data_IF_376916822707
#
_entry.id   IF_376916822707
#
_cell.length_a   1.000
_cell.length_b   1.000
_cell.length_c   1.000
_cell.angle_alpha   90.00
_cell.angle_beta   90.00
_cell.angle_gamma   90.00
#
_symmetry.space_group_name_H-M   'P 1'
#
loop_
_entity.id
_entity.type
_entity.pdbx_description
1 polymer ?
#
# COMPACT_ATOMS: atom_id res chain seq x y z
N UNK A 1 -5.63 9.24 -8.11
CA UNK A 1 -6.23 8.71 -7.12
C UNK A 1 -4.74 9.09 -5.66
N UNK A 2 -4.92 9.90 -5.12
CA UNK A 2 -3.76 9.86 -4.19
C UNK A 2 -3.68 8.99 -2.95
N UNK A 3 -2.46 8.40 -2.44
CA UNK A 3 -2.68 7.63 -1.12
C UNK A 3 -3.08 8.23 0.07
N UNK A 4 -4.01 9.53 0.06
CA UNK A 4 -4.73 9.75 1.73
C UNK A 4 -5.40 9.17 1.52
N UNK A 5 -5.38 7.88 2.48
CA UNK A 5 -6.20 7.06 2.81
C UNK A 5 -7.59 7.04 2.60
N UNK A 6 -7.39 5.57 1.84
CA UNK A 6 -9.20 5.56 1.86
C UNK A 6 -10.63 5.03 2.63
N UNK A 7 -9.75 5.42 3.94
CA UNK A 7 -10.63 4.96 5.29
C UNK A 7 -11.20 6.80 5.39
N UNK A 8 -10.34 7.45 5.80
CA UNK A 8 -10.22 9.09 6.39
C UNK A 8 -10.89 10.21 5.27
N UNK A 9 -10.60 10.01 3.93
CA UNK A 9 -11.05 11.43 2.92
C UNK A 9 -12.03 10.45 1.77
N UNK A 10 -13.09 11.16 1.90
CA UNK A 10 -13.99 10.48 0.90
C UNK A 10 -13.68 10.84 -0.36
N UNK A 11 -14.43 10.03 -1.84
CA UNK A 11 -14.34 10.49 -3.17
C UNK A 11 -14.25 11.63 -3.06
N UNK A 12 -15.21 12.18 -3.15
CA UNK A 12 -15.54 13.54 -3.27
C UNK A 12 -14.23 14.62 -3.23
N UNK A 13 -13.74 14.36 -1.57
CA UNK A 13 -12.86 15.44 -0.85
C UNK A 13 -11.39 15.16 -1.62
N UNK A 14 -11.43 14.05 -2.10
CA UNK A 14 -10.31 13.56 -2.60
C UNK A 14 -9.96 14.21 -3.99
N UNK A 15 -11.25 14.15 -5.05
CA UNK A 15 -11.43 15.33 -5.74
C UNK A 15 -11.32 16.89 -5.46
N UNK A 16 -11.47 17.43 -4.38
CA UNK A 16 -10.86 18.90 -4.32
C UNK A 16 -9.63 19.14 -4.26
N UNK A 17 -9.26 17.84 -3.26
CA UNK A 17 -7.53 18.27 -2.92
C UNK A 17 -6.89 18.08 -3.96
N UNK A 18 -7.17 17.09 -4.98
CA UNK A 18 -6.61 16.87 -5.89
C UNK A 18 -6.77 18.30 -6.90
N UNK A 19 -7.45 19.19 -7.24
CA UNK A 19 -7.99 20.29 -7.13
C UNK A 19 -6.58 21.50 -6.90
N UNK A 20 -6.75 21.36 -5.71
CA UNK A 20 -5.87 22.70 -5.13
C UNK A 20 -4.34 21.78 -5.14
N UNK A 21 -4.15 20.74 -5.43
CA UNK A 21 -2.54 20.16 -5.10
C UNK A 21 -2.24 20.53 -6.79
N UNK A 22 -3.07 20.54 -7.66
CA UNK A 22 -2.94 20.75 -8.91
C UNK A 22 -2.45 22.25 -9.18
N UNK A 23 -3.34 23.12 -8.42
CA UNK A 23 -2.83 24.56 -9.17
C UNK A 23 -2.07 24.75 -7.73
N UNK A 24 -1.36 24.37 -7.16
CA UNK A 24 -0.14 24.32 -6.09
C UNK A 24 0.75 23.18 -7.01
N UNK A 25 0.85 22.46 -7.47
CA UNK A 25 1.51 22.26 -8.49
C UNK A 25 2.14 23.04 -9.58
N UNK A 26 0.98 23.75 -10.20
CA UNK A 26 1.32 24.66 -11.31
C UNK A 26 1.66 25.95 -11.27
N UNK A 27 1.68 26.10 -9.60
CA UNK A 27 2.20 27.45 -9.44
C UNK A 27 3.92 27.07 -9.09
N UNK A 28 4.13 26.05 -8.47
CA UNK A 28 5.21 25.51 -8.64
C UNK A 28 6.06 24.93 -9.78
N UNK A 29 5.20 24.77 -10.74
CA UNK A 29 5.98 24.46 -11.79
C UNK A 29 6.42 26.19 -12.15
N UNK A 30 5.84 26.90 -12.55
CA UNK A 30 5.56 28.86 -12.53
C UNK A 30 6.92 28.99 -11.77
N UNK A 31 6.99 29.13 -10.83
CA UNK A 31 7.88 30.02 -10.06
C UNK A 31 9.55 29.04 -10.11
N UNK A 32 9.34 27.78 -10.72
CA UNK A 32 10.94 27.20 -11.29
C UNK A 32 10.76 27.83 -12.30
N UNK A 33 10.02 28.32 -13.32
CA UNK A 33 10.41 28.90 -14.35
C UNK A 33 9.91 27.98 -15.37
N UNK A 34 9.32 26.75 -15.11
CA UNK A 34 9.21 25.70 -16.09
C UNK A 34 8.26 26.20 -17.22
N UNK A 35 7.46 26.98 -17.32
CA UNK A 35 6.69 27.90 -18.47
C UNK A 35 7.40 27.89 -19.63
N UNK A 36 8.98 28.33 -19.23
CA UNK A 36 10.02 28.70 -20.55
C UNK A 36 10.83 27.62 -21.35
N UNK A 37 10.13 27.88 -22.68
CA UNK A 37 11.16 26.04 -23.50
C UNK A 37 12.54 26.63 -23.52
N UNK A 38 12.46 28.26 -23.27
CA UNK A 38 14.38 28.20 -23.40
C UNK A 38 15.17 27.88 -22.03
N UNK A 39 14.56 27.56 -20.98
CA UNK A 39 15.08 27.00 -19.39
C UNK A 39 14.65 25.30 -19.63
N UNK A 40 13.64 24.94 -20.42
CA UNK A 40 13.47 23.56 -20.64
C UNK A 40 14.85 23.00 -21.48
N UNK A 41 14.88 23.68 -22.96
CA UNK A 41 15.96 23.35 -24.06
C UNK A 41 16.95 23.33 -23.49
N UNK A 42 17.51 24.43 -22.48
CA UNK A 42 18.27 25.19 -22.11
C UNK A 42 19.46 24.04 -21.16
N UNK A 43 18.61 22.69 -20.76
CA UNK A 43 19.32 21.56 -19.89
C UNK A 43 20.21 20.82 -21.10
N UNK A 44 19.83 20.60 -22.66
CA UNK A 44 20.43 19.57 -23.54
C UNK A 44 21.33 20.33 -24.12
N UNK A 45 21.56 22.05 -23.96
CA UNK A 45 22.42 22.72 -24.47
C UNK A 45 23.89 22.73 -23.24
N UNK A 46 23.58 22.03 -21.74
CA UNK A 46 24.46 22.35 -20.79
C UNK A 46 24.38 23.92 -20.35
N UNK A 47 23.37 24.70 -20.74
CA UNK A 47 23.56 25.92 -20.47
C UNK A 47 22.69 26.13 -19.20
N UNK A 48 21.76 25.44 -18.89
CA UNK A 48 20.85 25.43 -17.20
C UNK A 48 20.05 24.54 -17.11
N UNK A 49 20.67 23.73 -16.02
CA UNK A 49 20.46 22.26 -14.86
C UNK A 49 19.48 22.52 -14.17
N UNK A 50 18.73 23.44 -14.36
CA UNK A 50 17.37 24.14 -13.22
C UNK A 50 16.73 22.94 -13.35
N UNK A 51 16.15 22.55 -14.18
CA UNK A 51 15.19 21.35 -14.32
C UNK A 51 15.94 20.07 -14.15
N UNK A 52 17.09 19.43 -13.95
CA UNK A 52 17.44 18.57 -13.74
C UNK A 52 17.65 18.56 -11.83
N UNK A 53 18.14 19.38 -11.12
CA UNK A 53 18.07 19.98 -10.30
C UNK A 53 17.03 19.83 -9.27
N UNK A 54 15.76 20.39 -9.64
CA UNK A 54 14.69 20.29 -9.07
C UNK A 54 13.91 19.08 -9.32
N UNK A 55 14.17 18.06 -10.75
CA UNK A 55 13.53 16.88 -10.54
C UNK A 55 14.04 15.79 -9.12
N UNK A 56 14.99 16.00 -9.50
CA UNK A 56 16.42 14.80 -8.18
C UNK A 56 15.46 15.52 -7.14
N UNK A 57 15.57 16.59 -6.49
CA UNK A 57 15.08 17.78 -5.06
C UNK A 57 14.07 16.57 -5.18
N UNK A 58 13.26 16.83 -5.73
CA UNK A 58 11.81 16.45 -6.06
C UNK A 58 11.47 15.44 -5.45
N UNK A 59 12.09 14.46 -6.13
CA UNK A 59 11.93 13.43 -5.96
C UNK A 59 12.65 12.12 -4.90
N UNK A 60 13.40 12.69 -4.53
CA UNK A 60 14.44 12.55 -2.81
C UNK A 60 13.45 13.24 -2.17
N UNK A 61 13.15 14.21 -1.84
CA UNK A 61 11.86 14.74 -0.91
C UNK A 61 10.86 14.29 -0.97
N UNK A 62 9.82 13.77 -2.13
CA UNK A 62 8.86 12.80 -2.13
C UNK A 62 9.36 11.50 -1.87
N UNK A 63 10.30 10.65 -2.13
CA UNK A 63 10.80 9.24 -1.42
C UNK A 63 10.92 9.30 0.11
N UNK A 64 11.68 10.92 0.30
CA UNK A 64 12.39 10.60 2.00
C UNK A 64 10.35 10.66 2.73
N UNK A 65 10.31 11.58 2.27
CA UNK A 65 8.33 11.65 2.64
C UNK A 65 7.75 10.38 2.75
N UNK A 66 7.88 9.71 1.85
CA UNK A 66 6.95 8.33 1.81
C UNK A 66 7.43 7.23 2.76
N UNK A 67 8.68 7.04 2.09
CA UNK A 67 9.45 6.16 3.67
C UNK A 67 9.48 6.63 5.15
N UNK A 68 9.16 8.13 5.36
CA UNK A 68 8.80 8.53 6.48
C UNK A 68 7.53 8.08 6.75
N UNK A 69 6.45 8.28 5.96
CA UNK A 69 5.10 8.36 6.28
C UNK A 69 4.49 6.87 6.47
N UNK A 70 5.10 6.09 5.87
CA UNK A 70 5.32 4.52 5.81
C UNK A 70 5.88 4.26 7.14
N UNK A 71 6.68 4.55 7.97
CA UNK A 71 7.63 4.13 8.71
C UNK A 71 6.92 4.59 9.56
N UNK A 72 6.10 5.64 10.02
CA UNK A 72 4.87 5.69 11.19
C UNK A 72 3.44 5.07 11.05
N UNK A 73 3.40 4.37 9.89
CA UNK A 73 2.25 3.90 9.82
C UNK A 73 1.11 5.00 9.38
N UNK A 74 0.99 6.50 8.71
CA UNK A 74 0.89 7.38 8.09
C UNK A 74 0.07 6.36 6.36
N UNK A 75 1.17 6.08 5.92
CA UNK A 75 0.77 5.89 4.70
C UNK A 75 1.36 4.30 4.27
N UNK A 76 0.05 3.92 3.50
CA UNK A 76 0.32 2.20 3.54
C UNK A 76 1.20 2.58 2.05
N UNK A 77 2.38 1.46 1.93
CA UNK A 77 3.17 1.44 0.82
C UNK A 77 2.77 0.32 -0.07
N UNK A 78 1.74 -0.83 0.47
CA UNK A 78 1.27 -2.10 -0.57
C UNK A 78 0.18 -1.41 -1.51
N UNK A 79 -0.61 -0.37 -1.20
CA UNK A 79 -1.99 -0.26 -2.08
C UNK A 79 -0.98 0.84 -3.08
N UNK A 80 0.44 1.54 -3.28
CA UNK A 80 1.00 1.90 -3.94
C UNK A 80 1.21 1.54 -5.18
N UNK A 81 0.17 1.41 -6.06
CA UNK A 81 0.37 1.71 -7.59
C UNK A 81 1.92 1.49 -8.21
N UNK A 82 2.54 0.66 -8.49
CA UNK A 82 3.83 1.15 -9.37
C UNK A 82 3.38 0.51 -10.96
N UNK A 83 3.47 1.38 -12.07
CA UNK A 83 3.42 0.84 -13.26
C UNK A 83 4.31 -0.23 -13.60
N UNK A 84 3.64 -1.21 -14.33
CA UNK A 84 4.12 -2.41 -14.62
C UNK A 84 5.34 -1.75 -15.73
N UNK A 85 6.86 -2.32 -15.76
CA UNK A 85 7.61 -2.44 -16.60
C UNK A 85 7.94 -3.16 -18.05
N UNK A 86 7.17 -2.39 -19.19
CA UNK A 86 7.87 -2.88 -20.42
C UNK A 86 9.11 -2.44 -20.75
N UNK A 87 9.96 -3.20 -21.08
CA UNK A 87 11.46 -2.63 -21.44
C UNK A 87 11.54 -1.76 -22.16
N UNK A 88 11.12 -2.91 -23.51
CA UNK A 88 11.42 -2.14 -25.58
C UNK A 88 10.45 -1.10 -25.34
N UNK A 89 9.22 -1.00 -25.00
CA UNK A 89 8.06 0.10 -24.83
C UNK A 89 8.42 1.49 -23.93
N UNK A 90 9.39 1.27 -22.79
CA UNK A 90 10.23 1.75 -22.36
C UNK A 90 10.83 3.20 -23.06
N UNK A 91 12.11 1.70 -23.73
CA UNK A 91 13.28 2.55 -24.38
C UNK A 91 12.52 3.03 -25.18
N UNK A 92 11.72 2.59 -26.47
CA UNK A 92 11.31 3.05 -27.48
C UNK A 92 10.53 4.45 -27.63
N UNK A 93 9.37 4.41 -26.82
CA UNK A 93 8.86 5.39 -25.96
C UNK A 93 9.21 6.64 -25.27
N UNK A 94 10.47 6.34 -24.50
CA UNK A 94 11.68 7.01 -23.95
C UNK A 94 12.16 7.89 -25.13
N UNK A 95 12.99 7.16 -25.96
CA UNK A 95 13.52 8.15 -27.08
C UNK A 95 12.47 8.84 -28.33
N UNK A 96 11.17 8.45 -28.47
CA UNK A 96 10.23 9.14 -28.83
C UNK A 96 9.92 10.77 -28.18
N UNK A 97 9.51 10.40 -26.98
CA UNK A 97 9.23 11.03 -26.10
C UNK A 97 10.18 12.21 -25.98
N UNK A 98 11.50 11.81 -25.62
CA UNK A 98 12.69 12.78 -25.56
C UNK A 98 13.27 13.27 -26.97
N UNK A 99 12.98 13.34 -28.27
CA UNK A 99 12.79 13.29 -29.22
C UNK A 99 11.70 14.85 -29.20
N UNK A 100 10.40 14.30 -28.73
CA UNK A 100 9.35 15.33 -28.66
C UNK A 100 9.74 16.35 -28.05
N UNK A 101 10.86 16.17 -26.79
CA UNK A 101 10.55 17.14 -25.82
C UNK A 101 12.06 18.28 -26.22
N UNK A 102 12.94 17.73 -27.24
CA UNK A 102 13.96 18.61 -27.32
C UNK A 102 13.37 19.31 -28.60
N UNK A 103 12.22 18.86 -29.65
CA UNK A 103 11.58 19.60 -30.78
C UNK A 103 10.74 20.84 -30.05
N UNK A 104 9.74 20.32 -29.67
CA UNK A 104 8.87 20.61 -28.69
C UNK A 104 9.32 22.07 -27.87
N UNK A 105 10.35 21.20 -26.97
CA UNK A 105 10.87 22.43 -25.85
C UNK A 105 10.01 22.66 -24.77
N UNK A 106 9.01 21.32 -24.69
CA UNK A 106 7.75 21.16 -23.24
C UNK A 106 8.25 19.53 -23.07
N UNK A 107 7.93 19.14 -21.85
CA UNK A 107 7.34 18.55 -21.03
C UNK A 107 6.09 18.50 -20.93
N UNK A 108 4.88 17.04 -20.62
CA UNK A 108 3.57 17.08 -20.91
C UNK A 108 2.77 18.38 -19.76
N UNK A 109 3.66 17.93 -18.70
CA UNK A 109 3.44 18.72 -17.98
C UNK A 109 3.24 20.45 -17.80
N UNK A 110 4.31 20.62 -18.22
CA UNK A 110 5.22 21.72 -18.50
C UNK A 110 4.31 22.63 -19.34
N UNK A 111 3.83 22.04 -20.86
CA UNK A 111 2.89 22.09 -21.73
C UNK A 111 1.66 22.69 -20.96
N UNK A 112 0.93 22.49 -20.30
CA UNK A 112 -0.20 22.52 -19.77
C UNK A 112 -0.28 24.22 -19.03
N UNK A 113 1.09 23.99 -17.99
CA UNK A 113 1.46 25.02 -17.15
C UNK A 113 1.68 26.18 -17.96
N UNK A 114 2.35 26.21 -19.44
CA UNK A 114 3.09 27.74 -20.29
C UNK A 114 1.42 27.51 -20.94
N UNK A 115 0.60 26.96 -21.18
CA UNK A 115 -0.47 27.26 -21.86
C UNK A 115 -1.45 27.90 -21.15
N UNK A 116 -1.60 27.36 -19.67
CA UNK A 116 -2.27 28.72 -18.65
C UNK A 116 -2.17 29.91 -19.00
N UNK A 117 -0.40 30.27 -18.67
CA UNK A 117 -0.09 31.48 -19.02
C UNK A 117 -0.06 32.02 -20.48
N UNK A 118 -0.67 31.25 -21.05
CA UNK A 118 -1.64 32.11 -22.68
C UNK A 118 -0.17 31.98 -23.64
N UNK A 119 0.81 30.76 -23.42
CA UNK A 119 1.88 30.63 -24.85
C UNK A 119 1.48 29.54 -26.12
N UNK A 120 1.46 30.29 -27.49
CA UNK A 120 0.99 29.57 -28.37
C UNK A 120 1.93 28.66 -28.58
N UNK A 121 2.96 28.66 -28.24
CA UNK A 121 4.20 27.23 -28.48
C UNK A 121 3.50 26.38 -27.62
N UNK A 122 2.98 26.38 -26.25
CA UNK A 122 2.89 25.48 -25.57
C UNK A 122 1.13 24.73 -26.27
N UNK A 123 0.21 26.04 -26.85
CA UNK A 123 -0.78 25.33 -27.55
C UNK A 123 -0.71 24.41 -28.44
N UNK A 124 0.53 24.55 -29.63
CA UNK A 124 0.97 23.54 -30.88
C UNK A 124 1.35 22.41 -29.87
N UNK A 125 2.15 21.99 -29.23
CA UNK A 125 2.89 21.31 -28.81
C UNK A 125 1.44 20.38 -27.89
N UNK A 126 0.36 20.65 -27.14
CA UNK A 126 -0.23 20.15 -26.90
C UNK A 126 -1.51 19.30 -27.84
N UNK A 127 -1.77 19.99 -29.03
CA UNK A 127 -1.98 20.37 -30.41
C UNK A 127 -1.82 18.82 -30.63
N UNK A 128 -0.18 18.76 -31.02
CA UNK A 128 0.46 17.84 -31.30
C UNK A 128 0.70 16.12 -30.40
N UNK A 129 0.31 16.49 -28.98
CA UNK A 129 0.54 15.68 -28.31
C UNK A 129 -0.79 14.76 -28.32
N UNK A 130 -2.13 15.47 -28.08
CA UNK A 130 -3.30 15.30 -28.26
C UNK A 130 -3.35 13.69 -29.69
N UNK A 131 -3.08 14.78 -30.67
CA UNK A 131 -2.67 14.19 -32.21
C UNK A 131 -2.27 12.11 -32.16
N UNK A 132 -1.06 12.55 -31.57
CA UNK A 132 0.28 11.90 -31.21
C UNK A 132 -0.76 10.57 -30.28
N UNK A 133 -1.31 10.85 -29.09
CA UNK A 133 -2.21 9.96 -28.24
C UNK A 133 -3.26 9.37 -29.10
N UNK A 134 -4.04 9.72 -29.96
CA UNK A 134 -4.85 9.35 -30.75
C UNK A 134 -4.52 7.94 -31.94
N UNK A 135 -3.31 8.78 -32.92
CA UNK A 135 -2.50 8.10 -33.57
C UNK A 135 -2.03 6.60 -32.80
N UNK A 136 -1.51 6.93 -31.86
CA UNK A 136 -0.82 5.96 -30.92
C UNK A 136 -1.74 4.77 -30.51
N UNK A 137 -3.52 5.13 -30.24
CA UNK A 137 -4.14 4.59 -29.69
C UNK A 137 -4.79 3.49 -30.84
N UNK A 138 -4.86 4.69 -32.45
CA UNK A 138 -5.57 3.41 -33.36
C UNK A 138 -4.49 2.44 -33.38
N UNK A 139 -3.01 3.11 -33.54
CA UNK A 139 -2.10 2.43 -34.29
C UNK A 139 -1.74 0.69 -33.50
N UNK A 140 -2.31 0.60 -31.81
CA UNK A 140 -2.03 -0.06 -30.68
C UNK A 140 -2.22 -1.66 -31.19
N UNK A 141 -3.34 -1.94 -32.06
CA UNK A 141 -3.04 -3.72 -32.22
C UNK A 141 -2.15 -4.11 -33.06
N UNK A 142 -1.12 -2.86 -33.96
CA UNK A 142 -0.13 -3.41 -34.68
C UNK A 142 0.73 -3.37 -34.01
N UNK A 143 0.95 -3.08 -32.50
CA UNK A 143 2.29 -2.34 -31.63
C UNK A 143 1.59 -3.22 -30.86
N UNK A 144 0.89 -4.01 -30.21
CA UNK A 144 0.81 -4.39 -28.76
C UNK A 144 2.02 -5.81 -28.84
N UNK A 145 2.43 -6.55 -29.96
CA UNK A 145 3.10 -7.82 -29.65
C UNK A 145 4.53 -6.71 -29.15
N UNK A 146 5.02 -5.27 -29.67
CA UNK A 146 6.24 -5.03 -29.42
C UNK A 146 5.51 -4.37 -28.08
N UNK A 147 4.94 -4.15 -27.64
CA UNK A 147 4.38 -3.37 -26.71
C UNK A 147 4.42 -3.98 -25.14
N UNK A 148 3.98 -5.42 -25.04
CA UNK A 148 3.99 -6.27 -24.23
C UNK A 148 4.90 -6.97 -24.13
N UNK A 149 5.67 -6.87 -24.78
CA UNK A 149 7.15 -7.51 -25.32
C UNK A 149 8.13 -7.12 -23.42
N UNK A 150 9.09 -8.54 -23.57
CA UNK A 150 9.86 -8.05 -22.12
C UNK A 150 9.00 -7.95 -21.11
N UNK A 151 8.04 -8.11 -20.36
CA UNK A 151 7.07 -7.55 -19.28
C UNK A 151 8.04 -8.00 -17.91
N UNK A 152 8.75 -7.00 -17.31
CA UNK A 152 9.02 -7.24 -15.82
C UNK A 152 7.93 -7.18 -14.80
N UNK A 153 7.03 -7.22 -15.24
CA UNK A 153 5.65 -6.58 -13.94
C UNK A 153 6.30 -5.38 -13.19
N UNK A 154 5.41 -5.47 -12.00
CA UNK A 154 5.05 -4.15 -11.47
C UNK A 154 6.51 -4.08 -10.11
N UNK A 155 7.88 -4.59 -10.79
CA UNK A 155 8.57 -4.22 -9.93
C UNK A 155 9.71 -2.98 -9.82
N UNK A 156 9.98 -2.98 -8.09
CA UNK A 156 10.65 -1.77 -7.63
C UNK A 156 12.22 -1.64 -7.93
N UNK A 157 12.97 -0.77 -8.05
CA UNK A 157 14.32 -1.03 -8.17
C UNK A 157 15.04 -1.74 -6.64
N UNK A 158 14.76 -1.22 -5.79
CA UNK A 158 14.60 -1.98 -4.67
C UNK A 158 15.05 -3.45 -4.49
N UNK A 159 13.60 -4.01 -5.12
CA UNK A 159 13.39 -5.45 -5.28
C UNK A 159 14.32 -6.07 -6.45
N UNK A 160 14.67 -5.45 -7.40
CA UNK A 160 15.82 -5.87 -8.27
C UNK A 160 17.08 -6.24 -7.81
N UNK A 161 17.37 -5.08 -7.21
CA UNK A 161 18.96 -5.54 -6.85
C UNK A 161 18.95 -6.23 -5.33
N UNK A 162 17.13 -6.43 -5.14
CA UNK A 162 17.73 -7.15 -3.21
C UNK A 162 17.86 -6.47 -2.48
N UNK A 163 17.81 -5.33 -2.46
CA UNK A 163 17.83 -4.09 -1.46
C UNK A 163 17.02 -3.86 -0.36
N UNK A 164 16.71 -3.21 0.59
CA UNK A 164 15.97 -2.58 1.39
C UNK A 164 15.76 -1.23 0.83
N UNK A 165 14.13 -1.00 0.86
CA UNK A 165 13.69 0.47 0.57
C UNK A 165 14.50 1.48 0.94
N UNK A 166 14.89 1.43 2.37
CA UNK A 166 15.86 2.68 2.93
C UNK A 166 17.03 2.82 2.31
N UNK A 167 18.05 1.34 1.80
CA UNK A 167 19.32 1.08 1.35
C UNK A 167 19.11 2.12 0.17
N UNK A 168 18.17 1.39 -0.51
CA UNK A 168 17.86 2.42 -2.33
C UNK A 168 18.36 3.69 -2.01
N UNK A 169 17.01 4.31 -0.86
CA UNK A 169 17.42 6.28 -0.64
C UNK A 169 18.07 6.46 -0.02
N UNK A 170 19.04 5.70 0.48
CA UNK A 170 20.25 6.49 1.09
C UNK A 170 21.49 6.85 -0.20
N UNK A 171 21.29 5.60 -1.61
CA UNK A 171 22.24 5.61 -2.59
C UNK A 171 21.57 7.01 -3.73
N UNK A 172 19.99 6.54 -3.69
CA UNK A 172 19.25 7.99 -4.47
C UNK A 172 19.40 9.39 -3.95
N UNK A 173 19.77 9.63 -2.47
CA UNK A 173 19.94 10.76 -1.86
C UNK A 173 21.45 11.16 -2.56
N UNK A 174 22.65 10.06 -2.26
CA UNK A 174 23.96 10.11 -2.73
C UNK A 174 24.11 10.84 -3.80
N UNK A 175 23.01 10.16 -4.64
CA UNK A 175 22.89 10.04 -6.48
C UNK A 175 22.71 11.63 -6.78
N UNK A 176 21.65 12.05 -6.13
CA UNK A 176 21.33 13.08 -6.20
C UNK A 176 22.09 14.34 -6.19
N UNK A 177 22.72 14.33 -4.87
CA UNK A 177 23.72 15.35 -4.55
C UNK A 177 25.06 15.40 -5.24
N UNK A 178 25.26 14.03 -5.66
CA UNK A 178 26.81 13.75 -6.83
C UNK A 178 26.02 14.49 -8.05
N UNK A 179 24.88 14.30 -8.71
CA UNK A 179 24.51 15.24 -9.74
C UNK A 179 24.20 16.54 -9.53
N UNK A 180 23.90 16.97 -8.47
CA UNK A 180 23.65 18.72 -7.85
C UNK A 180 25.24 19.04 -8.24
N UNK A 181 26.18 18.55 -7.56
CA UNK A 181 27.60 18.96 -7.68
C UNK A 181 27.88 18.55 -9.00
N UNK A 182 27.87 18.03 -9.85
CA UNK A 182 28.09 17.60 -11.41
C UNK A 182 27.23 18.64 -12.20
N UNK A 183 26.47 18.74 -11.95
CA UNK A 183 25.72 19.96 -13.25
C UNK A 183 26.13 21.46 -12.98
N UNK A 184 26.49 21.45 -11.52
CA UNK A 184 27.12 23.10 -11.09
C UNK A 184 28.55 23.14 -12.04
N UNK A 185 29.19 22.07 -11.72
CA UNK A 185 30.50 22.12 -12.57
C UNK A 185 30.40 22.21 -14.23
N UNK A 186 29.33 21.29 -14.49
CA UNK A 186 29.33 21.78 -16.02
C UNK A 186 28.70 23.02 -16.85
N UNK A 187 27.86 23.34 -15.82
CA UNK A 187 27.34 24.86 -15.88
C UNK A 187 27.89 25.86 -15.74
N UNK A 188 28.99 26.16 -14.81
CA UNK A 188 29.92 26.82 -14.75
C UNK A 188 30.93 27.35 -15.70
N UNK A 189 31.56 25.97 -16.72
CA UNK A 189 32.24 25.32 -17.34
C UNK A 189 32.22 26.10 -18.97
N UNK A 190 30.49 25.45 -18.67
CA UNK A 190 30.18 25.96 -19.97
C UNK A 190 30.04 27.46 -19.87
N UNK A 191 29.47 27.72 -19.10
CA UNK A 191 28.98 29.31 -18.92
C UNK A 191 29.80 29.91 -18.79
N UNK A 192 31.16 29.96 -18.96
CA UNK A 192 32.53 30.73 -18.36
C UNK A 192 32.19 31.12 -17.00
N UNK A 193 31.62 30.88 -15.70
CA UNK A 193 31.38 31.26 -14.76
C UNK A 193 32.08 31.25 -13.72
N UNK A 194 32.70 32.32 -12.98
CA UNK A 194 33.81 31.72 -11.60
C UNK A 194 33.25 30.67 -11.00
N UNK A 195 33.80 29.63 -10.46
CA UNK A 195 32.91 28.72 -9.31
C UNK A 195 33.11 28.84 -8.03
N UNK A 196 32.55 30.27 -7.84
CA UNK A 196 32.98 30.98 -6.30
C UNK A 196 31.49 30.56 -5.17
N UNK A 197 30.87 29.79 -4.20
CA UNK A 197 29.87 29.91 -3.64
C UNK A 197 30.26 30.73 -2.48
N UNK A 198 29.52 31.50 -2.30
CA UNK A 198 29.70 32.59 -0.69
C UNK A 198 29.44 31.45 0.37
N UNK A 199 29.85 31.42 1.20
CA UNK A 199 30.50 30.27 2.68
C UNK A 199 28.41 30.29 3.07
N UNK A 200 27.55 31.38 3.04
CA UNK A 200 26.66 31.62 3.52
C UNK A 200 25.59 29.97 2.71
N UNK A 201 25.85 30.05 1.30
CA UNK A 201 24.91 29.80 0.44
C UNK A 201 25.43 28.34 0.48
N UNK A 202 26.85 27.90 0.52
CA UNK A 202 27.35 26.29 0.59
C UNK A 202 26.88 25.99 2.09
N UNK A 203 26.76 26.53 3.43
CA UNK A 203 26.40 26.04 4.30
C UNK A 203 24.83 25.94 4.62
N UNK A 204 24.10 26.64 3.53
CA UNK A 204 22.22 26.00 2.73
C UNK A 204 22.37 24.60 2.62
N UNK A 205 22.94 24.50 1.75
CA UNK A 205 22.86 23.54 1.04
C UNK A 205 23.66 22.54 1.31
N UNK A 206 24.48 22.73 2.32
CA UNK A 206 25.43 21.46 3.11
C UNK A 206 23.41 21.16 4.10
N UNK A 207 23.52 22.08 4.47
CA UNK A 207 22.26 21.40 6.10
C UNK A 207 21.10 21.06 5.06
N UNK A 208 20.82 21.39 3.66
CA UNK A 208 19.32 21.07 3.40
C UNK A 208 19.76 19.47 2.54
N UNK A 209 21.05 18.99 2.77
CA UNK A 209 21.62 18.27 1.85
C UNK A 209 21.47 16.86 3.24
N UNK A 210 22.30 17.74 4.24
CA UNK A 210 22.28 17.29 5.88
C UNK A 210 20.97 16.57 6.13
N UNK A 211 19.98 17.26 5.96
CA UNK A 211 18.82 17.21 6.57
C UNK A 211 17.85 16.42 5.69
N UNK A 212 18.19 15.88 4.67
CA UNK A 212 17.24 14.48 3.64
C UNK A 212 18.36 13.33 4.34
N UNK A 213 19.58 13.43 4.43
CA UNK A 213 19.92 12.33 5.24
C UNK A 213 19.92 11.74 6.79
N UNK A 214 19.49 12.92 7.06
CA UNK A 214 19.07 12.89 8.80
C UNK A 214 17.81 12.25 8.77
N UNK A 215 16.48 12.76 8.07
CA UNK A 215 15.37 11.99 7.41
C UNK A 215 15.21 10.47 7.51
N UNK A 216 16.47 10.17 6.70
CA UNK A 216 16.46 8.47 5.72
C UNK A 216 17.13 7.49 7.14
N UNK A 217 17.84 8.64 7.90
CA UNK A 217 18.37 7.90 8.91
C UNK A 217 17.60 7.55 10.26
N UNK A 218 16.48 8.71 10.73
CA UNK A 218 15.60 8.37 11.51
C UNK A 218 14.86 7.44 11.44
N UNK A 219 14.20 7.61 9.80
CA UNK A 219 13.90 5.98 9.19
C UNK A 219 14.00 4.44 9.22
N UNK A 220 16.02 4.71 9.15
CA UNK A 220 16.76 3.50 9.51
C UNK A 220 16.94 3.20 10.74
N UNK A 221 17.10 4.24 11.82
CA UNK A 221 17.23 3.79 13.23
C UNK A 221 16.60 3.45 14.33
N UNK A 222 15.62 4.86 14.01
CA UNK A 222 14.24 4.02 14.67
C UNK A 222 13.49 2.79 14.37
N UNK A 223 13.02 1.85 15.46
CA UNK A 223 12.22 1.11 15.12
C UNK A 223 10.30 1.89 14.84
N UNK A 224 10.19 0.72 13.68
CA UNK A 224 8.83 1.15 13.31
C UNK A 224 8.15 0.88 14.50
N UNK A 225 6.32 1.43 13.97
CA UNK A 225 5.84 0.78 15.23
C UNK A 225 4.89 -0.64 14.80
N UNK A 226 5.12 -1.21 13.68
CA UNK A 226 5.25 -2.89 13.51
C UNK A 226 6.46 -3.58 14.31
N UNK A 227 8.05 -2.72 14.21
CA UNK A 227 8.60 -3.32 14.66
C UNK A 227 8.87 -3.11 16.12
N UNK A 228 7.93 -2.26 16.82
CA UNK A 228 8.06 -1.86 18.47
C UNK A 228 6.66 -3.18 18.73
N UNK A 229 5.77 -3.41 17.97
CA UNK A 229 5.02 -4.22 18.44
C UNK A 229 5.66 -5.69 18.21
N UNK A 230 6.43 -5.84 16.88
CA UNK A 230 6.91 -7.49 16.73
C UNK A 230 7.78 -7.33 18.22
N UNK A 231 8.74 -6.88 18.55
CA UNK A 231 9.59 -6.69 19.86
C UNK A 231 9.07 -6.65 21.01
N UNK A 232 7.94 -5.98 20.98
CA UNK A 232 7.16 -6.13 22.40
C UNK A 232 6.36 -7.89 22.70
N UNK A 233 6.20 -8.50 21.02
CA UNK A 233 5.33 -9.70 21.23
C UNK A 233 6.84 -10.41 21.72
N UNK A 234 7.69 -10.45 20.89
CA UNK A 234 8.87 -11.00 21.12
C UNK A 234 9.69 -11.45 22.41
N UNK A 235 8.93 -9.89 23.14
CA UNK A 235 9.24 -9.82 24.67
C UNK A 235 8.11 -10.88 25.69
N UNK A 236 6.82 -10.18 25.09
CA UNK A 236 5.91 -11.06 25.62
C UNK A 236 6.12 -12.38 25.67
N UNK A 237 6.37 -12.69 24.03
CA UNK A 237 7.28 -14.34 24.78
C UNK A 237 8.22 -15.20 25.57
N UNK A 238 8.99 -14.16 26.11
CA UNK A 238 10.09 -14.34 27.18
C UNK A 238 9.32 -14.18 28.63
N UNK A 239 8.43 -13.58 28.67
CA UNK A 239 7.31 -13.36 29.82
C UNK A 239 5.99 -14.06 29.57
N UNK A 240 5.93 -15.19 30.07
CA UNK A 240 5.14 -16.38 29.87
C UNK A 240 3.81 -15.83 31.07
N UNK A 241 3.72 -14.48 31.09
CA UNK A 241 3.08 -13.71 31.91
C UNK A 241 1.44 -13.16 31.27
N UNK A 242 1.29 -13.42 29.59
CA UNK A 242 -0.29 -13.58 28.87
C UNK A 242 -0.92 -14.10 29.56
N UNK A 243 -2.22 -14.30 30.03
CA UNK A 243 -3.27 -15.10 30.58
C UNK A 243 -4.00 -14.93 29.58
N UNK A 244 -3.98 -15.84 28.36
CA UNK A 244 -4.96 -15.80 27.50
C UNK A 244 -6.24 -16.54 27.97
N UNK A 245 -7.47 -15.47 27.56
CA UNK A 245 -9.15 -15.65 27.73
C UNK A 245 -8.83 -17.04 26.92
N UNK A 246 -9.12 -18.66 27.43
CA UNK A 246 -9.56 -19.30 26.45
C UNK A 246 -11.23 -19.41 26.58
N UNK A 247 -11.24 -20.19 25.61
CA UNK A 247 -13.03 -20.77 25.24
C UNK A 247 -13.07 -21.82 24.99
N UNK A 248 -13.55 -22.82 24.54
CA UNK A 248 -13.51 -23.97 24.67
C UNK A 248 -14.78 -24.12 23.51
N UNK A 249 -14.64 -25.22 22.46
CA UNK A 249 -15.43 -25.73 21.66
C UNK A 249 -17.07 -25.52 21.38
N UNK A 250 -17.08 -26.60 22.34
CA UNK A 250 -18.49 -26.38 23.60
C UNK A 250 -19.10 -25.03 23.53
N UNK A 251 -18.50 -24.18 24.25
CA UNK A 251 -18.98 -23.05 24.62
C UNK A 251 -18.89 -21.76 23.56
N UNK A 252 -18.04 -21.81 22.37
CA UNK A 252 -17.94 -21.41 21.22
C UNK A 252 -19.40 -22.04 20.46
N UNK A 253 -19.85 -22.74 20.66
CA UNK A 253 -20.90 -23.24 19.45
C UNK A 253 -22.32 -22.69 20.28
N UNK A 254 -22.28 -23.06 21.84
CA UNK A 254 -23.52 -22.44 22.27
C UNK A 254 -23.36 -21.10 21.79
N UNK A 255 -22.31 -20.43 22.25
CA UNK A 255 -22.43 -18.57 21.58
C UNK A 255 -22.84 -18.30 20.14
N UNK A 256 -22.37 -18.93 19.65
CA UNK A 256 -22.43 -18.70 18.58
C UNK A 256 -23.69 -18.60 17.69
N UNK A 257 -24.83 -20.13 18.32
CA UNK A 257 -26.15 -20.50 18.17
C UNK A 257 -26.70 -19.17 18.97
N UNK A 258 -26.55 -18.84 20.32
CA UNK A 258 -27.46 -17.88 20.28
C UNK A 258 -27.29 -16.30 20.57
N UNK A 259 -25.94 -15.87 20.54
CA UNK A 259 -25.29 -14.67 20.98
C UNK A 259 -24.22 -14.19 19.84
N UNK A 260 -24.66 -14.82 18.72
CA UNK A 260 -24.09 -14.58 17.19
C UNK A 260 -23.30 -12.73 17.29
N UNK A 261 -24.60 -12.19 17.68
CA UNK A 261 -24.21 -11.00 17.14
C UNK A 261 -22.95 -10.68 18.22
N UNK A 262 -22.71 -10.78 19.45
CA UNK A 262 -21.69 -10.64 20.59
C UNK A 262 -20.13 -11.05 20.10
N UNK A 263 -20.14 -11.80 19.19
CA UNK A 263 -18.64 -12.36 18.78
C UNK A 263 -18.35 -12.47 17.14
N UNK A 264 -16.77 -12.07 17.41
CA UNK A 264 -16.97 -12.02 15.55
C UNK A 264 -15.62 -13.47 15.90
N UNK A 265 -15.83 -13.79 15.04
CA UNK A 265 -14.84 -16.03 14.94
C UNK A 265 -13.84 -15.09 13.95
N UNK A 266 -12.22 -15.60 13.79
CA UNK A 266 -11.75 -14.58 13.42
C UNK A 266 -10.76 -15.99 13.27
N UNK A 267 -10.61 -16.49 11.65
CA UNK A 267 -9.70 -17.38 11.24
C UNK A 267 -8.34 -17.06 10.98
N UNK A 268 -7.35 -17.46 11.11
CA UNK A 268 -6.19 -16.84 11.15
C UNK A 268 -5.06 -18.08 10.30
N UNK A 269 -5.71 -18.57 9.81
CA UNK A 269 -5.07 -19.52 8.63
C UNK A 269 -5.37 -19.35 7.08
N UNK A 270 -4.25 -19.51 6.59
CA UNK A 270 -4.21 -19.22 5.25
C UNK A 270 -5.69 -19.12 3.82
N UNK A 271 -6.15 -18.61 3.06
CA UNK A 271 -7.34 -18.47 2.40
C UNK A 271 -7.87 -19.84 1.93
N UNK A 272 -6.24 -20.79 1.75
CA UNK A 272 -6.65 -21.96 1.47
C UNK A 272 -7.55 -22.95 2.64
N UNK A 273 -7.05 -22.82 3.54
CA UNK A 273 -7.31 -23.51 4.28
C UNK A 273 -8.64 -23.56 4.78
N UNK A 274 -9.01 -22.12 5.00
CA UNK A 274 -10.30 -21.54 4.97
C UNK A 274 -11.66 -21.80 3.86
N UNK A 275 -10.94 -22.01 3.11
CA UNK A 275 -11.91 -22.37 1.75
C UNK A 275 -12.26 -23.76 1.93
N UNK A 276 -11.44 -24.71 2.53
CA UNK A 276 -11.68 -26.46 3.02
C UNK A 276 -12.55 -26.36 3.67
N UNK A 277 -12.29 -25.67 4.73
CA UNK A 277 -12.97 -25.57 6.07
C UNK A 277 -13.17 -24.65 6.94
N UNK A 278 -14.38 -24.19 7.30
CA UNK A 278 -14.28 -23.27 8.24
C UNK A 278 -15.54 -22.80 9.21
N UNK A 279 -15.10 -22.22 10.07
CA UNK A 279 -16.36 -22.42 11.27
C UNK A 279 -17.36 -21.66 10.88
N UNK A 280 -18.55 -21.82 11.15
CA UNK A 280 -19.67 -21.00 11.27
C UNK A 280 -19.78 -19.46 11.50
N UNK A 281 -19.82 -18.12 10.46
CA UNK A 281 -20.04 -16.73 10.56
C UNK A 281 -18.03 -16.36 10.62
N UNK A 282 -17.35 -17.69 10.30
CA UNK A 282 -15.72 -16.57 10.51
C UNK A 282 -15.58 -15.79 9.44
N UNK A 283 -14.72 -15.19 10.11
CA UNK A 283 -13.97 -14.09 8.80
C UNK A 283 -12.89 -14.53 8.58
N UNK A 284 -12.28 -14.56 7.31
CA UNK A 284 -10.69 -15.35 7.38
C UNK A 284 -9.81 -13.59 7.43
N UNK A 285 -8.81 -14.00 8.32
CA UNK A 285 -8.22 -13.24 8.81
C UNK A 285 -6.64 -13.81 8.73
N UNK A 286 -5.83 -14.09 8.17
CA UNK A 286 -4.47 -14.31 7.99
C UNK A 286 -3.84 -13.94 8.77
N UNK A 287 -2.85 -14.80 9.50
CA UNK A 287 -1.79 -14.41 10.68
C UNK A 287 -0.73 -12.72 10.10
N UNK A 288 -0.18 -13.11 8.87
CA UNK A 288 0.33 -11.80 8.61
C UNK A 288 -0.18 -10.98 7.97
N UNK A 289 -1.40 -10.60 7.95
CA UNK A 289 -2.81 -9.64 7.86
C UNK A 289 -3.05 -8.98 8.80
N UNK A 290 -3.06 -10.04 10.13
CA UNK A 290 -3.65 -9.14 10.94
C UNK A 290 -3.60 -8.02 11.74
N UNK A 291 -2.39 -7.54 11.10
CA UNK A 291 -1.92 -5.79 11.42
C UNK A 291 -2.07 -5.17 10.17
N UNK A 292 -2.82 -5.40 9.38
CA UNK A 292 -3.25 -4.36 8.06
C UNK A 292 -4.19 -3.31 8.61
N UNK A 293 -3.73 -2.05 8.31
CA UNK A 293 -5.18 -1.39 8.76
C UNK A 293 -6.34 -1.55 7.84
N UNK A 294 -6.78 -2.11 7.39
CA UNK A 294 -8.20 -2.76 7.26
C UNK A 294 -9.04 -3.10 8.70
N UNK A 295 -8.30 -4.27 9.18
CA UNK A 295 -8.64 -4.95 10.23
C UNK A 295 -8.73 -3.59 11.86
N UNK A 296 -8.06 -3.02 11.72
CA UNK A 296 -7.80 -2.11 12.66
C UNK A 296 -9.53 -1.56 13.75
N UNK A 297 -10.39 -1.66 12.48
CA UNK A 297 -11.81 -1.39 13.26
C UNK A 297 -12.39 -2.27 13.83
N UNK A 298 -11.77 -3.64 13.50
CA UNK A 298 -12.58 -5.02 14.36
C UNK A 298 -11.90 -5.10 15.48
N UNK A 299 -10.61 -4.97 15.97
CA UNK A 299 -10.12 -4.91 16.93
C UNK A 299 -10.17 -3.59 17.90
N UNK A 300 -10.48 -2.28 17.44
CA UNK A 300 -10.61 -1.45 18.33
C UNK A 300 -11.69 -1.20 18.39
N UNK A 301 -12.87 -1.91 18.19
CA UNK A 301 -14.54 -1.59 18.63
C UNK A 301 -14.49 -2.22 20.07
N UNK A 302 -15.58 -1.75 20.72
CA UNK A 302 -16.15 -1.95 22.00
C UNK A 302 -17.47 -3.45 21.73
N UNK A 303 -18.24 -3.25 21.14
CA UNK A 303 -19.40 -3.72 20.78
C UNK A 303 -19.49 -5.80 20.62
N UNK A 304 -18.23 -5.95 20.44
CA UNK A 304 -18.45 -7.55 20.06
C UNK A 304 -16.85 -8.09 21.04
N UNK A 305 -16.66 -9.07 21.40
CA UNK A 305 -15.48 -10.18 21.63
C UNK A 305 -15.28 -11.17 20.59
N UNK A 306 -13.54 -10.70 19.95
CA UNK A 306 -12.88 -11.97 19.10
C UNK A 306 -12.39 -12.70 19.35
N UNK A 307 -12.68 -14.09 18.84
CA UNK A 307 -12.53 -15.27 19.31
C UNK A 307 -11.44 -15.80 17.93
N UNK A 308 -9.82 -16.20 18.02
CA UNK A 308 -8.96 -16.67 17.04
C UNK A 308 -9.03 -17.73 17.18
N UNK A 309 -9.26 -18.81 16.32
CA UNK A 309 -8.81 -20.52 15.79
C UNK A 309 -7.86 -20.47 14.86
N UNK A 310 -7.51 -21.58 14.91
CA UNK A 310 -6.25 -22.14 13.86
C UNK A 310 -5.40 -23.31 14.35
N UNK A 311 -4.74 -24.22 13.16
CA UNK A 311 -4.62 -25.16 13.73
C UNK A 311 -3.35 -25.54 14.53
N UNK A 312 -2.37 -24.41 14.58
CA UNK A 312 -1.30 -23.98 15.68
C UNK A 312 -1.73 -23.10 16.61
N UNK A 313 -1.84 -23.89 17.98
CA UNK A 313 -2.06 -23.06 19.12
C UNK A 313 -0.82 -21.75 19.40
N UNK A 314 0.20 -22.14 18.75
CA UNK A 314 1.28 -20.61 18.84
C UNK A 314 0.91 -19.65 17.84
N UNK A 315 0.11 -20.12 16.80
CA UNK A 315 -0.02 -18.99 15.96
C UNK A 315 -1.77 -18.06 16.28
N UNK A 316 -2.65 -19.15 17.04
CA UNK A 316 -3.79 -18.11 17.62
C UNK A 316 -3.38 -17.56 18.88
N UNK A 317 -2.36 -17.66 19.74
CA UNK A 317 -1.72 -16.94 20.85
C UNK A 317 -1.33 -15.44 20.01
N UNK A 318 -0.21 -16.23 19.28
CA UNK A 318 0.25 -14.77 18.80
C UNK A 318 -1.02 -14.14 18.13
N UNK A 319 -1.66 -14.32 17.19
CA UNK A 319 -3.33 -13.60 16.58
C UNK A 319 -3.79 -12.63 17.55
N UNK A 320 -3.28 -13.12 18.95
CA UNK A 320 -4.61 -12.73 19.86
C UNK A 320 -3.73 -12.01 20.55
N UNK A 321 -2.54 -11.93 20.38
CA UNK A 321 -1.40 -10.95 21.54
C UNK A 321 -1.48 -9.76 20.43
N UNK A 322 -1.27 -9.62 18.82
CA UNK A 322 -1.23 -8.53 17.77
C UNK A 322 -2.44 -7.83 17.99
N UNK A 323 -3.85 -8.97 17.98
CA UNK A 323 -5.05 -7.71 18.03
C UNK A 323 -5.08 -7.11 19.12
N UNK A 324 -4.68 -7.78 20.35
CA UNK A 324 -4.73 -7.02 21.73
C UNK A 324 -4.00 -5.59 21.45
N UNK A 325 -2.92 -5.76 20.91
CA UNK A 325 -1.84 -4.28 20.65
C UNK A 325 -2.53 -3.30 19.69
N UNK A 326 -3.20 -3.83 18.79
CA UNK A 326 -3.98 -2.78 18.01
C UNK A 326 -5.22 -2.15 18.43
N UNK A 327 -5.85 -3.05 18.98
CA UNK A 327 -7.38 -2.28 19.58
C UNK A 327 -7.34 -2.80 21.17
N UNK A 328 -8.25 -2.37 21.77
CA UNK A 328 -9.19 -2.63 23.62
C UNK A 328 -10.25 -3.95 23.23
N UNK A 329 -10.72 -4.65 22.03
CA UNK A 329 -11.54 -5.57 21.97
C UNK A 329 -11.19 -6.76 22.99
N UNK A 330 -12.24 -7.61 23.70
CA UNK A 330 -11.98 -8.64 24.31
C UNK A 330 -11.76 -9.58 23.43
N UNK A 331 -10.60 -10.08 23.84
CA UNK A 331 -10.10 -11.11 22.27
C UNK A 331 -10.03 -12.45 23.50
N UNK A 332 -10.67 -13.81 22.85
CA UNK A 332 -10.55 -15.33 23.49
C UNK A 332 -9.81 -16.05 22.26
N UNK A 333 -9.10 -16.79 22.91
CA UNK A 333 -8.67 -18.30 21.88
C UNK A 333 -9.38 -18.98 21.94
N UNK A 334 -9.55 -19.81 21.00
CA UNK A 334 -10.60 -21.37 20.94
C UNK A 334 -9.29 -22.12 21.19
N UNK A 335 -9.62 -23.20 22.05
CA UNK A 335 -8.89 -24.03 22.84
C UNK A 335 -8.44 -25.26 21.61
N UNK A 336 -9.31 -25.35 21.03
CA UNK A 336 -9.80 -26.61 19.55
C UNK A 336 -8.71 -26.04 18.88
N UNK A 337 -8.65 -27.03 17.80
CA UNK A 337 -8.03 -26.32 16.73
C UNK A 337 -9.03 -26.54 15.59
N UNK A 338 -9.47 -25.79 14.36
CA UNK A 338 -10.51 -25.93 13.23
C UNK A 338 -10.93 -27.57 12.96
N UNK A 339 -9.63 -28.40 12.87
CA UNK A 339 -10.26 -29.81 12.45
C UNK A 339 -10.86 -30.66 13.75
N UNK A 340 -10.43 -30.03 15.30
CA UNK A 340 -11.00 -30.91 16.53
C UNK A 340 -12.21 -30.25 16.11
N UNK A 341 -12.66 -29.31 16.15
CA UNK A 341 -13.91 -28.37 16.08
C UNK A 341 -14.84 -28.99 14.61
N UNK A 342 -14.11 -29.44 13.81
CA UNK A 342 -15.19 -29.88 12.94
C UNK A 342 -15.45 -31.19 13.42
N UNK A 343 -14.31 -32.25 13.64
CA UNK A 343 -15.09 -33.53 14.10
C UNK A 343 -15.63 -33.67 15.54
N UNK A 344 -15.30 -32.83 16.24
CA UNK A 344 -16.86 -32.29 17.45
C UNK A 344 -18.48 -31.98 16.65
N UNK A 345 -18.64 -31.28 15.99
CA UNK A 345 -19.75 -30.86 15.47
C UNK A 345 -20.37 -31.77 14.05
N UNK A 346 -19.43 -31.69 13.34
CA UNK A 346 -20.06 -32.11 11.98
C UNK A 346 -19.60 -33.58 11.73
N UNK A 347 -19.00 -33.93 11.89
CA UNK A 347 -18.25 -35.35 12.23
C UNK A 347 -18.79 -36.35 13.28
N UNK A 348 -19.86 -36.08 13.64
CA UNK A 348 -20.53 -36.60 15.34
C UNK A 348 -20.87 -38.22 14.69
N UNK A 349 -19.90 -39.36 15.50
CA UNK A 349 -20.29 -40.38 15.43
C UNK A 349 -22.01 -40.78 17.22
N UNK A 350 -22.36 -41.67 16.23
CA UNK A 350 -23.77 -41.66 17.24
C UNK A 350 -23.04 -42.80 18.30
N UNK A 351 -23.33 -42.36 19.57
CA UNK A 351 -22.90 -43.25 20.89
C UNK A 351 -23.67 -44.92 20.82
N UNK A 352 -22.78 -45.43 21.39
CA UNK A 352 -22.96 -46.93 21.71
C UNK A 352 -24.44 -47.09 22.37
N UNK A 353 -25.22 -48.62 22.02
CA UNK A 353 -26.22 -48.65 22.98
C UNK A 353 -26.15 -48.58 24.47
N UNK A 354 -24.73 -48.92 25.10
CA UNK A 354 -24.67 -49.04 26.20
C UNK A 354 -23.90 -47.10 27.11
N UNK A 355 -24.09 -46.90 25.54
CA UNK A 355 -23.39 -45.14 26.52
C UNK A 355 -24.05 -44.46 27.71
N UNK A 356 -23.43 -43.83 28.57
CA UNK A 356 -23.72 -42.91 29.63
C UNK A 356 -24.74 -41.92 29.10
N UNK A 357 -25.64 -41.44 29.91
CA UNK A 357 -26.30 -40.39 30.06
C UNK A 357 -25.52 -39.13 29.44
N UNK A 358 -24.44 -38.92 29.99
CA UNK A 358 -23.63 -37.53 29.61
C UNK A 358 -23.30 -37.56 28.53
N UNK A 359 -22.72 -38.73 27.50
CA UNK A 359 -22.29 -38.87 26.86
C UNK A 359 -23.61 -38.81 25.53
N UNK A 360 -24.89 -39.20 25.52
CA UNK A 360 -26.02 -39.01 25.12
C UNK A 360 -26.35 -37.38 24.65
N UNK A 361 -26.24 -36.87 25.82
CA UNK A 361 -26.73 -35.33 26.23
C UNK A 361 -25.54 -34.51 25.74
N UNK A 362 -24.48 -35.11 25.56
CA UNK A 362 -22.82 -34.18 24.77
C UNK A 362 -23.27 -34.31 23.29
N UNK A 363 -23.46 -35.96 22.84
CA UNK A 363 -23.67 -36.05 21.30
C UNK A 363 -25.23 -35.14 20.83
N UNK A 364 -26.56 -34.57 22.08
CA UNK A 364 -27.52 -34.42 22.04
C UNK A 364 -27.11 -32.81 21.32
N UNK A 365 -26.43 -32.27 22.31
CA UNK A 365 -26.24 -30.70 22.68
C UNK A 365 -25.38 -30.73 21.01
N UNK A 366 -24.15 -30.99 20.72
CA UNK A 366 -23.57 -30.62 19.11
C UNK A 366 -24.17 -31.36 18.13
N UNK A 367 -24.74 -32.36 18.18
CA UNK A 367 -25.84 -32.29 17.16
C UNK A 367 -26.99 -31.07 16.67
N UNK A 368 -27.88 -30.61 18.08
CA UNK A 368 -28.76 -30.10 17.59
C UNK A 368 -27.36 -28.26 17.29
N UNK A 369 -26.61 -28.00 17.96
CA UNK A 369 -25.69 -27.07 17.88
C UNK A 369 -25.68 -26.65 16.26
N UNK A 370 -24.54 -28.05 15.67
CA UNK A 370 -24.22 -28.13 14.17
C UNK A 370 -25.63 -27.92 13.49
N UNK A 371 -26.31 -28.52 13.70
CA UNK A 371 -27.53 -27.99 12.86
C UNK A 371 -27.94 -26.24 12.88
N UNK A 372 -27.80 -26.03 14.11
CA UNK A 372 -28.63 -25.35 14.32
C UNK A 372 -27.69 -23.61 13.37
N UNK A 373 -26.19 -23.95 13.78
CA UNK A 373 -25.42 -23.15 13.41
C UNK A 373 -25.26 -23.25 11.44
N UNK A 374 -25.26 -23.98 10.83
CA UNK A 374 -25.93 -24.29 9.56
C UNK A 374 -27.45 -23.47 9.34
N UNK A 375 -28.70 -23.73 9.89
CA UNK A 375 -29.37 -22.68 9.96
C UNK A 375 -28.74 -20.90 9.69
N UNK A 376 -28.33 -21.16 10.70
CA UNK A 376 -27.73 -19.80 10.91
C UNK A 376 -27.02 -19.14 9.75
N UNK A 377 -26.13 -19.76 9.44
CA UNK A 377 -25.09 -19.56 8.27
C UNK A 377 -26.27 -19.39 6.85
N UNK A 378 -27.31 -19.99 6.84
CA UNK A 378 -27.96 -19.80 5.29
C UNK A 378 -28.91 -18.45 5.63
N UNK A 379 -29.37 -18.53 6.83
CA UNK A 379 -30.18 -16.98 7.03
C UNK A 379 -30.03 -16.25 7.39
N UNK A 380 -28.14 -16.18 7.21
CA UNK A 380 -27.49 -14.84 7.21
C UNK A 380 -26.59 -14.64 5.58
N UNK A 381 -26.76 -15.37 5.13
CA UNK A 381 -26.17 -15.44 3.37
C UNK A 381 -26.72 -14.62 2.93
N UNK A 382 -27.70 -14.44 3.30
CA UNK A 382 -28.58 -12.67 2.25
C UNK A 382 -28.38 -11.93 3.38
N UNK A 383 -27.65 -11.53 4.56
CA UNK A 383 -27.84 -10.24 5.28
C UNK A 383 -25.96 -9.50 4.91
N UNK A 384 -24.81 -10.76 4.46
CA UNK A 384 -23.76 -10.54 3.97
C UNK A 384 -23.22 -10.66 2.54
N UNK A 385 -24.28 -10.77 1.33
CA UNK A 385 -24.39 -11.41 0.24
C UNK A 385 -24.09 -9.59 -0.21
N UNK A 386 -22.88 -9.30 -0.80
CA UNK A 386 -22.66 -8.13 -1.26
C UNK A 386 -23.62 -7.58 -2.18
N UNK A 387 -24.53 -6.74 -1.93
CA UNK A 387 -25.09 -6.26 -3.29
C UNK A 387 -24.34 -5.83 -4.20
N UNK A 388 -23.90 -6.68 -5.20
CA UNK A 388 -23.55 -6.80 -6.37
C UNK A 388 -23.85 -5.16 -7.13
N UNK A 389 -23.13 -4.38 -6.89
CA UNK A 389 -23.20 -2.99 -7.64
C UNK A 389 -22.24 -3.35 -8.40
N UNK A 390 -23.14 -3.90 -9.70
CA UNK A 390 -22.50 -4.13 -10.82
C UNK A 390 -21.71 -3.06 -11.22
N UNK A 391 -20.28 -3.12 -10.92
CA UNK A 391 -19.38 -2.60 -11.54
C UNK A 391 -19.71 -2.78 -12.87
N UNK A 392 -20.46 -1.41 -13.36
CA UNK A 392 -20.39 -0.56 -14.98
C UNK A 392 -19.01 -0.70 -15.16
N UNK A 393 -18.44 -1.43 -15.22
CA UNK A 393 -16.99 -1.09 -15.89
C UNK A 393 -17.45 0.57 -16.87
N UNK A 394 -17.34 1.57 -16.33
CA UNK A 394 -16.41 2.80 -17.30
C UNK A 394 -15.43 1.68 -17.91
N UNK A 395 -15.78 1.57 -18.97
CA UNK A 395 -14.70 1.43 -20.14
C UNK A 395 -14.19 2.93 -20.30
N UNK A 396 -13.12 2.98 -19.58
CA UNK A 396 -12.14 4.40 -19.76
C UNK A 396 -12.14 4.40 -21.15
N UNK A 397 -12.58 5.07 -21.97
CA UNK A 397 -12.75 6.13 -22.77
C UNK A 397 -11.87 7.30 -22.99
N UNK A 398 -10.97 7.71 -22.90
CA UNK A 398 -10.07 8.80 -22.84
C UNK A 398 -9.67 9.64 -21.60
#
# INVERSE_FOLDING_TARGET
MGPLVPYIVSEELSLVIAFFLGIGFGFALEQAGFSSTKKLVGLFYGNDFTVLRVFFTAGVTAMAGVLLLGHYGLLDLSIIYVNPTFVNSAIIGGVIMGAGFIIGGFCPGTSVAAMAIGKLDALAFIGGAILGIFAFTESFPLLEETYRANNLGQIRISEFFGMSNIAFGFILAAIAVGAFVATWFIENKVNKRKSNIGKTLRNKYALAAAGLFVVLAIVAFLPSKQDIVNRRIAEAKRQQTCVFKEMSADKLAHEIVNKYYEYNIIDVRSPEEFEKFHLPLAINIPFENIMDRQYEPLFKQRLKSNVFYADSDTLVRMACLKAKYIGNSENYVLRESAEEFHEMFFELEPPSADAVKAELEEYAFRSMAAGKMEDLVDALKNIGAPVKRETVTIQGGC
#
